data_IF_700511367545
#
_entry.id   IF_700511367545
#
_cell.length_a   1.000
_cell.length_b   1.000
_cell.length_c   1.000
_cell.angle_alpha   90.00
_cell.angle_beta   90.00
_cell.angle_gamma   90.00
#
_symmetry.space_group_name_H-M   'P 1'
#
loop_
_entity.id
_entity.type
_entity.pdbx_description
1 polymer ?
#
# COMPACT_ATOMS: atom_id res chain seq x y z
N UNK A 1 10.71 18.82 -8.02
CA UNK A 1 10.32 19.49 -7.72
C UNK A 1 9.00 19.63 -7.09
N UNK A 2 8.65 20.39 -5.70
CA UNK A 2 7.41 19.99 -4.99
C UNK A 2 6.89 21.59 -4.66
N UNK A 3 5.42 21.77 -4.73
CA UNK A 3 5.14 23.07 -4.03
C UNK A 3 3.66 22.84 -3.69
N UNK A 4 3.24 23.84 -2.53
CA UNK A 4 2.18 23.70 -2.08
C UNK A 4 1.11 25.13 -2.43
N UNK A 5 0.19 24.28 -2.95
CA UNK A 5 -1.01 25.27 -3.55
C UNK A 5 -2.59 25.21 -2.66
N UNK A 6 -2.76 26.35 -2.94
CA UNK A 6 -4.23 26.72 -1.55
C UNK A 6 -5.23 25.64 -2.05
N UNK A 7 -5.49 25.32 -3.20
CA UNK A 7 -6.64 24.25 -3.56
C UNK A 7 -6.34 23.07 -3.94
N UNK A 8 -5.02 22.59 -4.20
CA UNK A 8 -4.41 21.30 -5.10
C UNK A 8 -3.60 20.45 -3.82
N UNK A 9 -3.67 21.38 -2.85
CA UNK A 9 -2.87 21.02 -1.62
C UNK A 9 -1.15 20.47 -2.43
N UNK A 10 -0.65 19.24 -2.22
CA UNK A 10 0.75 19.12 -2.62
C UNK A 10 0.62 18.73 -4.10
N UNK A 11 1.57 19.74 -4.71
CA UNK A 11 1.97 19.70 -6.56
C UNK A 11 3.12 19.04 -6.68
N UNK A 12 3.11 17.54 -6.75
CA UNK A 12 4.43 17.19 -7.53
C UNK A 12 4.28 17.30 -8.96
N UNK A 13 6.19 18.08 -9.61
CA UNK A 13 6.81 18.76 -10.91
C UNK A 13 7.69 17.74 -10.94
N UNK A 14 7.37 17.15 -12.41
CA UNK A 14 8.46 16.33 -12.76
C UNK A 14 9.06 17.06 -13.74
N UNK A 15 10.09 17.49 -13.75
CA UNK A 15 11.17 17.99 -14.85
C UNK A 15 11.30 16.72 -16.26
N UNK A 16 10.91 17.08 -17.71
CA UNK A 16 11.55 16.13 -18.91
C UNK A 16 12.29 16.96 -19.63
N UNK A 17 13.35 16.29 -20.58
CA UNK A 17 13.44 17.08 -21.35
C UNK A 17 13.00 16.41 -22.59
N UNK A 18 11.95 15.53 -22.56
CA UNK A 18 11.16 14.65 -23.74
C UNK A 18 10.07 15.25 -23.55
N UNK A 19 9.42 16.31 -22.55
CA UNK A 19 8.26 17.16 -22.78
C UNK A 19 8.21 18.46 -23.47
N UNK A 20 7.28 18.92 -24.53
CA UNK A 20 7.19 19.99 -25.16
C UNK A 20 5.99 20.73 -24.76
N UNK A 21 5.45 20.19 -23.40
CA UNK A 21 4.26 21.30 -22.66
C UNK A 21 4.22 21.09 -21.39
N UNK A 22 3.32 21.63 -20.52
CA UNK A 22 2.71 21.00 -19.35
C UNK A 22 1.87 20.15 -19.67
N UNK A 23 1.65 19.17 -18.88
CA UNK A 23 0.72 17.76 -18.45
C UNK A 23 0.39 17.89 -16.91
N UNK A 24 -0.90 17.58 -17.02
CA UNK A 24 -0.87 17.24 -15.86
C UNK A 24 -2.08 16.20 -15.69
N UNK A 25 -1.57 15.31 -14.35
CA UNK A 25 -2.06 14.38 -13.99
C UNK A 25 -2.62 14.03 -12.30
N UNK A 26 -3.00 12.80 -12.26
CA UNK A 26 -2.82 12.58 -10.71
C UNK A 26 -2.28 11.54 -10.94
N UNK A 27 -1.52 11.28 -9.46
CA UNK A 27 -1.06 10.46 -8.86
C UNK A 27 -2.08 9.22 -8.10
N UNK A 28 -1.68 8.14 -8.17
CA UNK A 28 -2.41 6.76 -7.91
C UNK A 28 -2.41 7.46 -6.11
N UNK A 29 -1.93 7.88 -5.53
CA UNK A 29 -2.46 8.81 -4.18
C UNK A 29 -3.52 9.44 -4.16
N UNK A 30 -3.73 10.26 -5.37
CA UNK A 30 -4.56 11.74 -5.48
C UNK A 30 -4.46 12.67 -5.85
N UNK A 31 -2.98 12.94 -5.81
CA UNK A 31 -2.30 14.32 -5.68
C UNK A 31 -2.00 14.45 -7.14
N UNK A 32 -2.05 15.94 -7.49
CA UNK A 32 -1.85 16.37 -8.36
C UNK A 32 -0.59 16.41 -9.14
N UNK A 33 -0.16 15.70 -10.05
CA UNK A 33 1.14 15.84 -10.87
C UNK A 33 1.33 16.71 -12.04
N UNK A 34 2.17 17.52 -12.41
CA UNK A 34 2.55 18.04 -13.57
C UNK A 34 3.97 17.96 -14.15
N UNK A 35 4.24 17.69 -15.51
CA UNK A 35 5.02 17.23 -15.99
C UNK A 35 5.56 18.41 -16.84
N UNK A 36 6.56 19.44 -16.94
CA UNK A 36 6.60 20.12 -17.69
C UNK A 36 8.23 20.35 -18.01
N UNK A 37 8.62 20.76 -19.40
CA UNK A 37 9.91 20.56 -20.02
C UNK A 37 10.88 21.14 -18.92
N UNK A 38 11.95 20.62 -19.26
CA UNK A 38 13.66 20.77 -18.18
C UNK A 38 13.67 22.10 -17.94
N UNK A 39 13.24 23.01 -18.54
CA UNK A 39 13.82 24.34 -18.34
C UNK A 39 12.79 25.20 -17.72
N UNK A 40 11.75 24.62 -16.81
CA UNK A 40 10.52 25.34 -16.51
C UNK A 40 11.03 25.95 -14.61
N UNK A 41 11.30 27.22 -14.62
CA UNK A 41 11.26 27.30 -13.07
C UNK A 41 10.16 27.29 -12.36
N UNK A 42 9.65 27.41 -11.01
CA UNK A 42 9.01 27.19 -9.91
C UNK A 42 8.14 28.23 -10.06
N UNK A 43 8.42 29.88 -10.57
CA UNK A 43 7.38 30.23 -11.06
C UNK A 43 6.55 30.16 -12.11
N UNK A 44 7.31 30.15 -12.91
CA UNK A 44 6.35 29.35 -14.38
C UNK A 44 5.60 28.42 -14.40
N UNK A 45 5.54 26.97 -13.39
CA UNK A 45 5.29 25.86 -13.01
C UNK A 45 3.83 26.80 -12.27
N UNK A 46 4.07 27.31 -11.10
CA UNK A 46 2.90 28.14 -10.96
C UNK A 46 2.10 29.00 -11.43
N UNK A 47 2.14 29.44 -12.43
CA UNK A 47 1.67 30.67 -13.68
C UNK A 47 1.25 29.38 -14.47
N UNK A 48 1.85 28.50 -14.70
CA UNK A 48 0.88 27.54 -15.55
C UNK A 48 -0.32 26.64 -15.11
N UNK A 49 -0.14 26.35 -13.32
CA UNK A 49 -1.08 25.77 -12.98
C UNK A 49 -2.06 26.87 -12.57
N UNK A 50 -1.84 27.96 -12.68
CA UNK A 50 -3.00 29.14 -12.32
C UNK A 50 -3.93 29.21 -13.43
N UNK A 51 -3.46 29.03 -14.61
CA UNK A 51 -4.10 29.22 -15.82
C UNK A 51 -4.97 28.27 -16.22
N UNK A 52 -4.45 26.98 -15.88
CA UNK A 52 -5.31 25.42 -16.09
C UNK A 52 -6.04 25.64 -15.26
N UNK A 53 -6.45 25.87 -13.88
CA UNK A 53 -7.50 25.79 -12.87
C UNK A 53 -8.90 25.42 -13.36
N UNK A 54 -9.46 25.65 -13.98
CA UNK A 54 -10.72 25.21 -14.44
C UNK A 54 -10.54 24.53 -15.19
N UNK A 55 -9.44 23.96 -15.99
CA UNK A 55 -9.74 22.74 -16.74
C UNK A 55 -9.22 21.17 -15.69
N UNK A 56 -8.36 21.40 -15.25
CA UNK A 56 -8.05 21.07 -13.95
C UNK A 56 -9.39 20.47 -12.85
N UNK A 57 -9.66 21.10 -12.46
CA UNK A 57 -11.04 20.96 -11.62
C UNK A 57 -12.49 20.01 -12.51
N UNK A 58 -12.12 20.41 -13.94
CA UNK A 58 -12.95 19.70 -14.86
C UNK A 58 -12.85 18.29 -15.13
N UNK A 59 -11.21 18.35 -15.46
CA UNK A 59 -11.14 16.97 -16.13
C UNK A 59 -10.16 15.77 -15.20
N UNK A 60 -9.90 16.35 -13.97
CA UNK A 60 -9.00 15.54 -13.12
C UNK A 60 -9.56 15.28 -11.75
N UNK A 61 -9.89 14.06 -11.51
CA UNK A 61 -10.47 13.52 -10.07
C UNK A 61 -9.39 14.12 -8.87
N UNK A 62 -9.28 15.52 -8.93
CA UNK A 62 -8.40 15.25 -7.59
C UNK A 62 -8.74 15.26 -6.57
N UNK A 63 -8.07 14.82 -5.71
CA UNK A 63 -9.16 14.56 -4.32
C UNK A 63 -8.61 15.63 -3.17
N UNK A 64 -10.02 16.31 -2.45
CA UNK A 64 -9.66 17.21 -1.78
C UNK A 64 -8.72 17.22 -0.76
N UNK A 65 -7.74 18.21 -0.27
CA UNK A 65 -6.44 18.27 0.41
C UNK A 65 -6.71 17.69 1.24
N UNK A 66 -8.25 18.15 1.77
CA UNK A 66 -8.81 17.88 3.29
C UNK A 66 -8.58 16.31 3.86
N UNK A 67 -9.08 15.52 2.95
CA UNK A 67 -9.02 14.30 2.82
C UNK A 67 -7.65 13.45 2.96
N UNK A 68 -6.92 14.09 1.62
CA UNK A 68 -5.65 13.52 2.06
C UNK A 68 -4.99 13.41 3.14
N UNK A 69 -4.89 14.66 3.93
CA UNK A 69 -4.56 14.50 5.46
C UNK A 69 -5.12 13.58 6.33
N UNK A 70 -6.37 13.59 6.21
CA UNK A 70 -7.01 12.35 6.68
C UNK A 70 -6.49 11.09 6.61
N UNK A 71 -6.75 10.61 5.36
CA UNK A 71 -6.24 9.53 4.94
C UNK A 71 -4.55 9.64 5.29
N UNK A 72 -3.52 10.06 5.37
CA UNK A 72 -2.27 9.94 5.94
C UNK A 72 -2.62 10.55 7.56
N UNK A 73 -3.42 11.07 8.32
CA UNK A 73 -3.46 10.31 9.56
C UNK A 73 -4.25 9.11 9.88
N UNK A 74 -4.74 8.89 9.05
CA UNK A 74 -5.11 7.50 9.05
C UNK A 74 -4.45 6.43 8.92
N UNK A 75 -3.50 6.33 8.16
CA UNK A 75 -2.41 5.62 7.62
C UNK A 75 -1.55 5.47 9.17
N UNK A 76 -1.12 6.49 9.61
CA UNK A 76 0.02 6.82 10.68
C UNK A 76 -0.60 6.25 11.76
N UNK A 77 -2.02 6.32 12.43
CA UNK A 77 -3.12 5.53 13.27
C UNK A 77 -2.78 3.61 13.22
N UNK A 78 -3.18 3.64 11.86
CA UNK A 78 -2.86 2.34 11.44
C UNK A 78 -1.55 1.52 11.75
N UNK A 79 -0.76 2.30 11.30
CA UNK A 79 0.80 1.97 11.36
C UNK A 79 1.61 1.76 12.42
N UNK A 80 0.99 2.74 13.37
CA UNK A 80 1.02 2.67 14.81
C UNK A 80 0.37 1.39 15.42
N UNK A 81 -0.87 1.25 15.05
CA UNK A 81 -1.51 -0.24 15.77
C UNK A 81 -0.80 -1.78 14.90
N UNK A 82 -0.44 -1.56 13.88
CA UNK A 82 0.14 -2.95 13.20
C UNK A 82 1.48 -3.12 13.51
N UNK A 83 2.56 -2.47 14.06
CA UNK A 83 3.52 -2.26 14.49
C UNK A 83 3.35 -3.24 15.80
N UNK A 84 2.53 -2.45 16.51
CA UNK A 84 2.25 -2.97 18.26
C UNK A 84 1.58 -4.14 17.95
N UNK A 85 0.54 -4.72 17.23
CA UNK A 85 -0.04 -5.96 17.11
C UNK A 85 0.39 -7.18 16.50
N UNK A 86 0.99 -6.86 15.01
CA UNK A 86 0.93 -7.45 13.99
C UNK A 86 2.42 -8.48 14.20
N UNK A 87 3.59 -7.99 14.80
CA UNK A 87 4.53 -8.68 14.89
C UNK A 87 4.30 -9.66 16.30
N UNK A 88 3.78 -9.68 16.94
CA UNK A 88 3.58 -10.19 18.03
C UNK A 88 2.71 -11.60 18.00
N UNK A 89 1.69 -11.22 17.20
CA UNK A 89 0.73 -12.48 16.19
C UNK A 89 1.17 -13.20 15.21
N UNK A 90 2.20 -12.46 14.57
CA UNK A 90 2.79 -13.43 13.76
C UNK A 90 4.26 -14.18 14.40
N UNK A 91 4.79 -13.71 15.35
CA UNK A 91 5.69 -14.63 16.27
C UNK A 91 4.80 -15.75 17.03
N UNK A 92 4.00 -15.69 17.46
CA UNK A 92 2.81 -16.59 18.05
C UNK A 92 2.90 -17.87 16.97
N UNK A 93 1.95 -17.52 16.10
CA UNK A 93 1.99 -18.69 14.92
C UNK A 93 3.38 -19.69 14.39
N UNK A 94 4.04 -18.13 14.37
CA UNK A 94 5.60 -19.06 13.85
C UNK A 94 6.04 -19.87 14.94
N UNK A 95 5.81 -19.42 15.93
CA UNK A 95 6.25 -20.39 17.25
C UNK A 95 5.72 -21.62 17.44
N UNK A 96 4.31 -21.63 16.68
CA UNK A 96 3.17 -22.72 16.93
C UNK A 96 3.54 -23.52 15.88
N UNK A 97 3.53 -23.20 15.00
CA UNK A 97 4.21 -24.05 13.75
C UNK A 97 5.14 -24.36 13.32
N UNK A 98 6.32 -23.74 13.65
CA UNK A 98 7.32 -24.31 13.92
C UNK A 98 8.41 -23.45 12.79
N UNK A 99 7.77 -22.04 12.16
CA UNK A 99 8.14 -21.48 11.24
C UNK A 99 9.16 -20.56 11.52
N UNK A 100 10.12 -20.22 10.68
CA UNK A 100 11.14 -19.47 10.89
C UNK A 100 11.07 -18.57 9.63
N UNK A 101 11.39 -17.11 10.09
CA UNK A 101 11.56 -15.37 9.33
C UNK A 101 12.54 -14.76 10.08
N UNK A 102 12.76 -13.81 8.98
CA UNK A 102 14.35 -13.02 9.62
C UNK A 102 14.01 -11.42 9.50
N UNK A 103 12.41 -11.02 9.38
CA UNK A 103 11.92 -9.58 8.83
C UNK A 103 10.90 -9.56 8.73
N UNK A 104 10.08 -8.50 9.83
CA UNK A 104 8.83 -8.43 9.35
C UNK A 104 8.64 -6.91 8.99
N UNK A 105 8.15 -6.80 7.57
CA UNK A 105 8.34 -5.54 7.28
C UNK A 105 6.40 -5.07 7.08
N UNK A 106 6.14 -3.69 7.29
CA UNK A 106 4.48 -3.61 7.23
C UNK A 106 4.29 -2.72 5.66
N UNK A 107 3.27 -3.06 5.18
CA UNK A 107 3.05 -2.20 4.00
C UNK A 107 1.57 -1.24 3.97
N UNK A 108 1.39 -0.62 3.07
CA UNK A 108 0.38 -0.13 2.70
C UNK A 108 -0.42 0.06 0.91
N UNK A 109 0.47 -1.30 0.46
CA UNK A 109 -0.42 -1.57 -1.41
C UNK A 109 -2.04 -1.67 -1.09
N UNK A 110 -2.45 -1.51 -2.05
CA UNK A 110 -3.96 -1.52 -2.41
C UNK A 110 -4.47 -2.72 -2.90
N UNK A 111 -3.58 -3.81 -2.97
CA UNK A 111 -3.94 -5.12 -4.24
C UNK A 111 -3.76 -6.28 -3.09
N UNK A 112 -2.83 -6.40 -2.33
CA UNK A 112 -2.26 -7.30 -1.38
C UNK A 112 -2.61 -7.28 0.15
N UNK A 113 -2.84 -8.09 0.87
CA UNK A 113 -2.54 -8.47 2.13
C UNK A 113 -1.97 -8.68 2.85
N UNK A 114 -0.73 -9.41 2.07
CA UNK A 114 0.46 -9.60 2.75
C UNK A 114 1.33 -10.53 1.78
N UNK A 115 2.74 -10.66 1.68
CA UNK A 115 3.86 -11.33 0.83
C UNK A 115 4.98 -11.92 1.79
N UNK A 116 5.77 -12.89 1.24
CA UNK A 116 6.07 -13.72 1.89
C UNK A 116 7.65 -14.10 1.15
N UNK A 117 9.13 -13.19 1.27
CA UNK A 117 9.80 -13.06 -0.05
C UNK A 117 10.85 -13.84 0.45
N UNK A 118 11.30 -14.73 -0.19
CA UNK A 118 12.61 -15.51 -0.26
C UNK A 118 14.15 -14.70 -0.70
N UNK A 119 15.00 -13.97 -0.31
CA UNK A 119 16.21 -13.30 -0.36
C UNK A 119 17.01 -14.49 -1.24
N UNK A 120 18.25 -14.11 -2.22
CA UNK A 120 19.45 -14.65 -2.20
C UNK A 120 20.29 -15.14 -1.27
N UNK A 121 20.19 -14.44 -0.25
CA UNK A 121 20.86 -14.65 0.74
C UNK A 121 20.60 -15.58 1.82
N UNK A 122 19.28 -16.40 1.59
CA UNK A 122 18.86 -17.14 2.24
C UNK A 122 17.60 -16.39 2.99
N UNK A 123 17.91 -15.16 3.47
CA UNK A 123 16.60 -14.65 4.34
C UNK A 123 15.09 -14.47 3.90
N UNK A 124 14.43 -14.37 4.82
CA UNK A 124 12.83 -14.47 4.59
C UNK A 124 12.58 -13.20 5.31
N UNK A 125 11.78 -12.47 4.37
CA UNK A 125 10.81 -11.36 4.86
C UNK A 125 9.15 -11.76 4.60
N UNK A 126 8.74 -11.60 6.02
CA UNK A 126 7.22 -11.29 5.48
C UNK A 126 6.79 -9.83 5.80
N UNK A 127 5.94 -9.75 4.62
CA UNK A 127 5.50 -8.12 4.57
C UNK A 127 3.96 -8.26 4.71
N UNK A 128 3.76 -7.73 5.76
CA UNK A 128 2.19 -7.48 6.29
C UNK A 128 1.37 -6.04 5.78
N UNK A 129 0.35 -6.36 5.44
CA UNK A 129 -0.30 -4.85 5.19
C UNK A 129 -1.00 -4.31 6.48
N UNK A 130 -0.82 -3.00 6.34
CA UNK A 130 -1.27 -1.93 8.05
C UNK A 130 -2.84 -2.04 7.73
N UNK A 131 -3.49 -2.25 6.48
CA UNK A 131 -4.88 -2.70 6.55
C UNK A 131 -5.34 -4.06 7.34
N UNK A 132 -4.72 -4.81 7.70
CA UNK A 132 -5.31 -6.18 8.36
C UNK A 132 -5.70 -5.47 9.51
N UNK A 133 -5.22 -3.95 10.04
CA UNK A 133 -6.06 -3.95 11.39
C UNK A 133 -7.34 -3.06 11.30
N UNK A 134 -8.06 -2.90 9.90
CA UNK A 134 -9.38 -2.65 9.76
C UNK A 134 -10.23 -3.76 9.19
N UNK A 135 -9.73 -5.64 9.76
CA UNK A 135 -10.72 -6.66 9.58
C UNK A 135 -10.34 -7.28 10.73
N UNK A 136 -11.81 -8.01 11.18
CA UNK A 136 -11.79 -8.69 12.13
C UNK A 136 -10.52 -10.30 12.09
N UNK A 137 -10.37 -10.25 13.72
CA UNK A 137 -9.00 -11.11 13.99
C UNK A 137 -8.92 -12.22 12.88
N UNK A 138 -10.37 -13.30 12.91
CA UNK A 138 -10.00 -14.51 11.95
C UNK A 138 -9.21 -14.07 10.97
N UNK A 139 -9.65 -12.93 10.13
CA UNK A 139 -9.21 -12.26 8.68
C UNK A 139 -7.71 -12.08 8.82
N UNK A 140 -7.32 -11.38 9.98
CA UNK A 140 -5.79 -10.74 9.90
C UNK A 140 -4.81 -12.58 10.20
N UNK A 141 -5.44 -13.07 11.17
CA UNK A 141 -4.93 -14.44 11.06
C UNK A 141 -4.68 -15.65 9.91
N UNK A 142 -5.75 -15.34 9.52
CA UNK A 142 -6.03 -16.22 7.59
C UNK A 142 -4.76 -15.93 6.86
N UNK A 143 -4.49 -14.06 7.23
CA UNK A 143 -3.74 -13.64 6.22
C UNK A 143 -2.13 -13.66 6.37
N UNK A 144 -1.55 -13.96 8.11
CA UNK A 144 -0.35 -14.74 8.90
C UNK A 144 -0.31 -16.17 8.62
N UNK A 145 -1.53 -16.57 8.88
CA UNK A 145 -1.03 -18.39 8.43
C UNK A 145 -0.73 -18.65 6.83
N UNK A 146 -1.61 -17.89 6.08
CA UNK A 146 -1.44 -17.84 4.96
C UNK A 146 0.50 -17.06 3.96
N UNK A 147 0.52 -16.73 4.96
CA UNK A 147 2.28 -15.74 4.21
C UNK A 147 3.13 -16.80 5.15
N UNK A 148 2.95 -17.77 6.27
CA UNK A 148 3.41 -18.36 6.88
C UNK A 148 3.96 -19.49 6.19
N UNK A 149 2.92 -19.95 5.69
CA UNK A 149 2.70 -21.39 4.66
C UNK A 149 3.94 -20.99 3.36
N UNK A 150 3.84 -19.43 3.08
CA UNK A 150 4.64 -19.28 1.85
C UNK A 150 6.42 -19.86 2.33
N UNK A 151 6.53 -19.94 3.45
CA UNK A 151 7.83 -20.59 3.54
C UNK A 151 8.13 -21.57 3.39
N UNK A 152 7.36 -22.26 3.53
CA UNK A 152 7.35 -23.92 3.12
C UNK A 152 7.33 -24.23 1.41
N UNK A 153 5.83 -23.34 0.94
CA UNK A 153 5.48 -23.79 0.20
C UNK A 153 5.23 -21.86 -0.95
N UNK A 154 6.28 -22.14 -1.65
CA UNK A 154 6.50 -20.45 -2.69
C UNK A 154 5.35 -20.33 -3.35
N UNK A 155 4.81 -21.31 -3.97
CA UNK A 155 3.54 -21.38 -4.70
C UNK A 155 2.08 -21.83 -4.03
N UNK A 156 1.10 -21.64 -4.50
CA UNK A 156 -0.20 -22.20 -4.18
C UNK A 156 -0.75 -23.11 -4.74
N UNK A 157 0.06 -24.59 -4.80
CA UNK A 157 -0.11 -25.42 -4.94
C UNK A 157 -0.99 -26.17 -3.98
N UNK A 158 -1.57 -27.79 -4.40
CA UNK A 158 -2.23 -28.88 -3.52
C UNK A 158 -1.49 -28.94 -1.88
N UNK A 159 -0.15 -28.78 -1.85
CA UNK A 159 0.39 -28.70 -0.46
C UNK A 159 0.47 -27.95 0.33
N UNK A 160 0.27 -26.50 -0.62
CA UNK A 160 0.62 -25.02 -0.11
C UNK A 160 -1.22 -24.88 0.85
N UNK A 161 -2.24 -25.55 -0.09
CA UNK A 161 -3.28 -25.67 0.63
C UNK A 161 -3.80 -26.72 1.35
N UNK A 162 -3.19 -27.60 1.59
CA UNK A 162 -3.36 -28.57 3.01
C UNK A 162 -2.61 -27.77 3.83
N UNK A 163 -1.29 -27.61 4.35
CA UNK A 163 -1.05 -26.88 5.07
C UNK A 163 -1.48 -25.50 5.81
N UNK A 164 -2.16 -24.91 4.90
CA UNK A 164 -3.10 -23.53 5.45
C UNK A 164 -4.23 -24.28 5.94
N UNK A 165 -4.98 -24.94 5.20
CA UNK A 165 -6.33 -25.82 5.98
C UNK A 165 -6.02 -26.57 7.16
N UNK A 166 -4.64 -27.13 7.73
CA UNK A 166 -4.35 -27.57 8.96
C UNK A 166 -4.12 -26.24 10.08
N UNK A 167 -3.81 -25.31 9.54
CA UNK A 167 -3.59 -24.23 10.55
C UNK A 167 -5.08 -23.36 10.84
N UNK A 168 -5.67 -23.69 9.89
CA UNK A 168 -7.26 -22.78 9.52
C UNK A 168 -8.23 -23.52 8.86
N UNK A 169 -8.65 -24.63 9.26
CA UNK A 169 -9.76 -25.05 9.05
C UNK A 169 -11.47 -24.73 8.42
N UNK A 170 -11.74 -23.31 8.55
CA UNK A 170 -11.91 -22.28 7.84
C UNK A 170 -11.17 -21.00 6.87
N UNK A 171 -9.99 -21.67 6.27
CA UNK A 171 -9.59 -20.91 5.14
C UNK A 171 -9.97 -20.08 3.86
N UNK A 172 -11.24 -21.31 3.71
CA UNK A 172 -11.67 -21.38 2.46
C UNK A 172 -12.74 -20.05 2.39
N UNK A 173 -13.49 -19.89 3.52
CA UNK A 173 -14.42 -18.94 4.28
C UNK A 173 -13.62 -17.60 4.07
N UNK A 174 -12.38 -17.52 4.99
CA UNK A 174 -11.80 -16.68 5.23
C UNK A 174 -11.02 -15.85 3.55
N UNK A 175 -10.38 -16.93 2.97
CA UNK A 175 -10.23 -16.19 1.78
C UNK A 175 -11.02 -15.52 1.16
N UNK A 176 -12.71 -16.30 1.10
CA UNK A 176 -13.63 -15.49 0.30
C UNK A 176 -14.05 -14.10 0.62
N UNK A 177 -14.19 -14.24 1.93
CA UNK A 177 -14.58 -12.48 3.38
C UNK A 177 -13.49 -11.67 2.19
N UNK A 178 -12.00 -12.14 2.36
CA UNK A 178 -11.02 -11.07 1.93
C UNK A 178 -11.47 -10.21 0.95
N UNK A 179 -11.57 -11.65 -0.22
CA UNK A 179 -11.66 -11.10 -1.52
C UNK A 179 -12.75 -9.91 -1.84
N UNK A 180 -14.01 -10.09 -0.81
CA UNK A 180 -14.50 -8.83 -1.31
C UNK A 180 -14.04 -7.76 -0.42
N UNK A 181 -12.70 -7.51 0.13
CA UNK A 181 -12.76 -6.64 0.32
C UNK A 181 -11.33 -5.89 -0.15
N UNK A 182 -10.81 -4.83 0.41
CA UNK A 182 -9.59 -4.06 -0.25
C UNK A 182 -8.73 -3.74 0.55
N UNK A 183 -7.49 -4.01 0.63
CA UNK A 183 -6.54 -3.77 1.61
C UNK A 183 -6.20 -2.41 1.72
N UNK A 184 -6.48 -1.32 0.71
CA UNK A 184 -6.64 -0.07 0.47
C UNK A 184 -6.94 0.88 1.68
N UNK A 185 -5.69 2.14 1.97
CA UNK A 185 -6.16 2.68 3.71
C UNK A 185 -5.98 3.98 3.44
#
# INVERSE_FOLDING_TARGET
MKFIDKEFGEVLVRKSSLSRGVKFSVSTSGRLQMSVPSYTTAFLAKRFLNQSRKTIREKLPIKDPSSQRARDAKKKILMKKAKEYLPYRLDYFAKLYGYHYDKVRFSHANTRWGSCTHHPDGSIVISLNIGLMNVPEPLRDYVILHELSHINHPDHSAAFWAEVGEHDARFKDHRRKLKALSPGV
#
